data_IF_599040451791
#
_entry.id   IF_599040451791
#
_cell.length_a   1.000
_cell.length_b   1.000
_cell.length_c   1.000
_cell.angle_alpha   90.00
_cell.angle_beta   90.00
_cell.angle_gamma   90.00
#
_symmetry.space_group_name_H-M   'P 1'
#
loop_
_entity.id
_entity.type
_entity.pdbx_description
1 polymer ?
#
# COMPACT_ATOMS: atom_id res chain seq x y z
N UNK A 1 9.80 -9.88 20.76
CA UNK A 1 10.30 -9.77 19.44
C UNK A 1 9.89 -8.56 19.23
N UNK A 2 10.68 -8.12 18.69
CA UNK A 2 10.25 -5.98 17.85
C UNK A 2 9.41 -6.49 16.93
N UNK A 3 8.38 -5.25 16.47
CA UNK A 3 7.54 -5.17 15.44
C UNK A 3 8.48 -5.49 14.52
N UNK A 4 9.67 -5.07 14.31
CA UNK A 4 10.64 -5.03 13.55
C UNK A 4 10.98 -6.30 12.44
N UNK A 5 11.13 -7.15 13.86
CA UNK A 5 11.53 -8.38 13.57
C UNK A 5 10.15 -9.18 13.28
N UNK A 6 9.26 -8.86 13.96
CA UNK A 6 8.08 -9.45 13.45
C UNK A 6 7.37 -9.54 11.96
N UNK A 7 7.71 -7.63 11.38
CA UNK A 7 7.30 -7.65 10.35
C UNK A 7 8.15 -8.17 9.36
N UNK A 8 9.72 -8.54 9.36
CA UNK A 8 10.74 -9.61 9.01
C UNK A 8 10.65 -10.84 8.39
N UNK A 9 10.10 -11.14 9.52
CA UNK A 9 9.19 -12.57 9.77
C UNK A 9 8.37 -12.99 8.16
N UNK A 10 7.08 -11.48 8.57
CA UNK A 10 5.89 -11.91 8.06
C UNK A 10 7.07 -11.32 6.57
N UNK A 11 7.27 -11.14 5.93
CA UNK A 11 7.31 -10.94 4.52
C UNK A 11 8.60 -12.34 4.61
N UNK A 12 9.32 -12.48 4.81
CA UNK A 12 10.20 -13.84 4.56
C UNK A 12 9.58 -14.99 4.60
N UNK A 13 7.99 -15.23 5.40
CA UNK A 13 7.56 -16.21 5.02
C UNK A 13 6.71 -16.33 4.05
N UNK A 14 5.92 -15.28 4.03
CA UNK A 14 4.56 -14.77 2.57
C UNK A 14 4.83 -13.93 2.35
N UNK A 15 6.20 -13.07 1.62
CA UNK A 15 6.66 -11.94 0.80
C UNK A 15 6.97 -13.05 -0.75
N UNK A 16 6.81 -14.10 -1.02
CA UNK A 16 6.94 -14.70 -1.75
C UNK A 16 5.46 -14.79 -2.82
N UNK A 17 4.63 -14.64 -2.23
CA UNK A 17 3.10 -14.59 -2.44
C UNK A 17 3.05 -13.83 -3.94
N UNK A 18 2.32 -14.37 -5.07
CA UNK A 18 1.93 -13.14 -6.05
C UNK A 18 1.17 -11.84 -5.95
N UNK A 19 1.50 -10.78 -5.62
CA UNK A 19 0.63 -9.58 -6.16
C UNK A 19 -1.03 -9.86 -6.37
N UNK A 20 -0.73 -10.14 -7.80
CA UNK A 20 -1.77 -10.39 -8.16
C UNK A 20 -1.14 -11.47 -9.80
N UNK A 21 -2.32 -12.13 -10.56
CA UNK A 21 -2.29 -13.04 -11.10
C UNK A 21 -1.21 -12.72 -12.30
N UNK A 22 0.17 -13.09 -11.53
CA UNK A 22 1.29 -13.14 -11.86
C UNK A 22 2.27 -12.52 -12.14
N UNK A 23 2.52 -11.30 -11.72
CA UNK A 23 3.89 -10.81 -12.35
C UNK A 23 4.95 -10.04 -11.44
N UNK A 24 4.69 -9.73 -10.24
CA UNK A 24 5.53 -9.71 -9.09
C UNK A 24 5.04 -10.16 -7.34
N UNK A 25 6.11 -10.69 -6.68
CA UNK A 25 5.65 -10.97 -5.27
C UNK A 25 5.82 -10.03 -4.22
N UNK A 26 4.52 -9.75 -3.42
CA UNK A 26 4.42 -9.43 -2.30
C UNK A 26 5.53 -7.95 -2.22
N UNK A 27 6.42 -9.01 -1.64
CA UNK A 27 8.10 -8.61 -0.72
C UNK A 27 8.32 -7.50 -2.12
N UNK A 28 8.62 -8.22 -3.53
CA UNK A 28 9.19 -7.14 -4.61
C UNK A 28 7.97 -5.91 -4.50
N UNK A 29 7.07 -5.95 -4.87
CA UNK A 29 5.84 -4.99 -4.56
C UNK A 29 6.36 -4.12 -3.77
N UNK A 30 6.42 -4.59 -1.95
CA UNK A 30 6.86 -3.22 -0.97
C UNK A 30 8.18 -2.73 -1.39
N UNK A 31 8.97 -3.49 -1.77
CA UNK A 31 10.59 -2.99 -1.66
C UNK A 31 10.26 -2.16 -3.37
N UNK A 32 10.04 -2.23 -4.10
CA UNK A 32 9.49 -0.86 -5.01
C UNK A 32 9.03 -0.08 -4.38
N UNK A 33 7.89 0.13 -3.97
CA UNK A 33 6.66 1.01 -3.43
C UNK A 33 8.52 1.80 -1.91
N UNK A 34 8.34 1.66 -1.52
CA UNK A 34 9.57 1.72 -0.46
C UNK A 34 10.58 2.52 -1.47
N UNK A 35 11.24 2.09 -2.50
CA UNK A 35 12.10 2.96 -2.70
C UNK A 35 12.36 4.13 -3.68
N UNK A 36 10.67 3.84 -4.02
CA UNK A 36 10.30 4.99 -4.86
C UNK A 36 10.10 6.81 -3.75
N UNK A 37 10.01 6.07 -2.51
CA UNK A 37 9.75 7.11 -1.49
C UNK A 37 11.12 7.73 -1.03
N UNK A 38 11.67 6.44 -1.23
CA UNK A 38 13.45 6.90 -0.60
C UNK A 38 13.85 7.84 -1.92
N UNK A 39 13.80 7.72 -2.59
CA UNK A 39 14.27 8.24 -4.09
C UNK A 39 13.35 9.45 -4.01
N UNK A 40 12.77 9.89 -3.62
CA UNK A 40 11.44 11.38 -3.80
C UNK A 40 12.41 11.79 -2.08
N UNK A 41 13.47 11.33 -1.64
CA UNK A 41 13.68 11.58 0.29
C UNK A 41 13.01 12.06 0.41
N UNK A 42 11.71 11.07 0.75
CA UNK A 42 10.64 11.27 2.10
C UNK A 42 11.22 10.65 3.40
N UNK A 43 10.13 11.12 4.61
CA UNK A 43 10.88 10.86 5.50
C UNK A 43 10.48 9.43 5.78
N UNK A 44 11.16 8.95 7.05
CA UNK A 44 11.09 7.90 7.31
C UNK A 44 9.40 6.83 7.66
N UNK A 45 8.48 7.78 7.84
CA UNK A 45 7.31 7.21 7.97
C UNK A 45 6.88 7.18 6.89
N UNK A 46 7.09 7.99 6.13
CA UNK A 46 6.38 7.72 4.49
C UNK A 46 6.93 6.94 3.40
N UNK A 47 8.47 6.47 4.04
CA UNK A 47 9.22 5.27 3.51
C UNK A 47 8.40 3.95 3.76
N UNK A 48 8.03 3.81 5.32
CA UNK A 48 7.31 2.93 6.28
C UNK A 48 6.41 2.74 5.75
N UNK A 49 5.10 3.77 5.18
CA UNK A 49 4.11 3.56 4.87
C UNK A 49 3.93 2.76 3.56
N UNK A 50 4.92 3.21 2.84
CA UNK A 50 5.13 2.09 1.66
C UNK A 50 5.75 1.11 1.49
N UNK A 51 6.74 1.02 2.52
CA UNK A 51 6.83 -1.06 2.70
C UNK A 51 5.66 -1.63 3.32
N UNK A 52 4.89 -1.38 4.34
CA UNK A 52 3.71 -1.47 4.54
C UNK A 52 1.84 -1.54 4.30
N UNK A 53 2.08 -0.40 3.08
CA UNK A 53 0.60 -0.32 2.89
C UNK A 53 -0.57 -1.53 2.13
N UNK A 54 0.32 -2.76 2.28
CA UNK A 54 -0.06 -3.83 1.81
C UNK A 54 0.01 -5.55 2.10
N UNK A 55 0.74 -5.01 3.55
CA UNK A 55 1.03 -5.66 4.92
C UNK A 55 -0.44 -6.75 5.06
N UNK A 56 -1.48 -6.15 5.00
CA UNK A 56 -3.25 -6.81 5.49
C UNK A 56 -2.61 -7.63 4.20
N UNK A 57 -2.67 -7.96 3.44
CA UNK A 57 -2.68 -9.18 2.43
C UNK A 57 -1.92 -10.46 3.03
N UNK A 58 -0.78 -10.02 3.39
CA UNK A 58 -0.05 -11.29 4.24
C UNK A 58 -0.77 -11.57 5.72
N UNK A 59 -1.45 -10.34 6.54
CA UNK A 59 -2.08 -10.88 7.51
C UNK A 59 -3.42 -11.87 7.40
N UNK A 60 -4.40 -11.40 6.19
CA UNK A 60 -5.32 -12.22 6.17
C UNK A 60 -4.97 -13.38 5.52
N UNK A 61 -5.23 -14.86 5.69
CA UNK A 61 -5.02 -15.71 5.01
C UNK A 61 -5.88 -16.13 3.57
N UNK A 62 -7.25 -15.32 4.00
CA UNK A 62 -8.57 -15.62 3.23
C UNK A 62 -8.75 -14.09 1.97
N UNK A 63 -7.24 -13.34 2.27
CA UNK A 63 -7.81 -12.39 1.27
C UNK A 63 -7.88 -12.45 -0.27
N UNK A 64 -7.13 -13.75 -0.42
CA UNK A 64 -7.00 -14.62 -2.39
C UNK A 64 -8.30 -14.60 -2.59
N UNK A 65 -8.90 -15.48 -1.40
CA UNK A 65 -10.51 -15.69 -1.34
C UNK A 65 -11.51 -15.24 -1.80
N UNK A 66 -11.48 -13.66 -0.98
CA UNK A 66 -12.15 -13.12 -0.78
C UNK A 66 -12.26 -12.07 -2.51
N UNK A 67 -10.93 -11.60 -3.06
CA UNK A 67 -10.47 -10.81 -4.03
C UNK A 67 -11.26 -11.97 -5.62
N UNK A 68 -11.24 -13.41 -5.56
CA UNK A 68 -11.86 -14.16 -6.30
C UNK A 68 -13.05 -14.23 -6.28
N UNK A 69 -13.83 -14.02 -4.98
CA UNK A 69 -15.48 -13.89 -4.74
C UNK A 69 -16.07 -12.56 -5.35
N UNK A 70 -14.69 -11.65 -5.53
CA UNK A 70 -15.20 -10.42 -5.94
C UNK A 70 -16.00 -9.50 -4.75
N UNK A 71 -14.88 -9.75 -3.53
CA UNK A 71 -15.68 -8.79 -2.29
C UNK A 71 -14.21 -8.35 -1.98
N UNK A 72 -14.39 -7.21 -1.34
CA UNK A 72 -13.27 -6.26 -1.25
C UNK A 72 -12.62 -6.93 0.17
N UNK A 73 -11.20 -7.17 0.75
CA UNK A 73 -10.51 -7.91 1.49
C UNK A 73 -10.14 -6.82 2.91
N UNK A 74 -10.66 -5.34 2.32
CA UNK A 74 -10.39 -4.45 3.64
C UNK A 74 -9.02 -4.58 3.96
N UNK A 75 -7.99 -4.85 2.91
CA UNK A 75 -7.02 -4.82 3.61
C UNK A 75 -5.75 -3.64 4.12
N UNK A 76 -6.17 -2.74 4.10
CA UNK A 76 -6.05 -0.99 4.33
C UNK A 76 -6.42 -1.24 5.91
N UNK A 77 -7.48 -2.12 6.02
CA UNK A 77 -8.14 -1.88 7.46
C UNK A 77 -7.12 -2.86 8.53
N UNK A 78 -6.96 -3.96 7.89
CA UNK A 78 -6.35 -5.22 8.72
C UNK A 78 -4.39 -4.48 8.99
N UNK A 79 -4.61 -3.57 7.86
CA UNK A 79 -2.67 -3.14 7.79
C UNK A 79 -2.71 -2.31 9.31
N UNK A 80 -3.73 -1.45 8.99
CA UNK A 80 -3.91 -0.56 10.11
C UNK A 80 -4.10 -0.72 11.65
N UNK A 81 -5.01 -1.96 12.00
CA UNK A 81 -5.05 -2.43 13.07
C UNK A 81 -4.21 -3.25 13.38
N UNK A 82 -3.48 -3.70 12.91
CA UNK A 82 -1.93 -4.06 13.17
C UNK A 82 -0.95 -3.53 13.46
N UNK A 83 -0.97 -2.17 12.97
CA UNK A 83 0.46 -1.59 12.56
C UNK A 83 0.40 -0.11 13.56
N UNK A 84 -1.45 0.43 14.26
CA UNK A 84 -1.34 1.34 14.96
C UNK A 84 -0.89 1.31 16.20
N UNK A 85 -0.69 0.70 16.88
CA UNK A 85 -0.40 0.32 18.50
C UNK A 85 1.53 0.69 18.26
N UNK A 86 2.03 0.82 17.35
CA UNK A 86 3.96 0.96 16.56
C UNK A 86 4.22 2.04 16.00
N UNK A 87 3.45 2.49 15.27
CA UNK A 87 3.59 3.56 14.69
C UNK A 87 1.91 5.10 14.69
N UNK A 88 2.62 6.30 14.41
CA UNK A 88 1.73 7.44 14.29
C UNK A 88 0.93 7.93 13.18
N UNK A 89 -0.13 8.75 12.55
CA UNK A 89 -0.78 9.07 11.82
C UNK A 89 -0.15 9.22 10.53
N UNK A 90 1.41 9.59 10.64
CA UNK A 90 2.19 9.20 9.97
C UNK A 90 2.32 8.60 8.69
N UNK A 91 2.61 7.52 9.31
CA UNK A 91 2.13 6.21 8.77
C UNK A 91 1.44 5.37 8.66
N UNK A 92 0.54 5.25 9.05
CA UNK A 92 -0.74 4.30 9.24
C UNK A 92 -1.90 5.21 8.30
N UNK A 93 -2.09 6.58 8.32
CA UNK A 93 -2.98 7.38 7.76
C UNK A 93 -2.93 7.24 6.08
N UNK A 94 -1.12 7.48 5.42
CA UNK A 94 -1.37 7.47 4.21
C UNK A 94 -1.77 5.38 3.88
N UNK A 95 -1.48 4.79 4.69
CA UNK A 95 -1.70 3.04 4.77
C UNK A 95 -3.65 3.33 4.53
N UNK A 96 -3.95 3.41 5.74
CA UNK A 96 -5.76 3.40 5.89
C UNK A 96 -6.21 4.27 3.99
N UNK A 97 -5.47 5.53 3.94
CA UNK A 97 -6.07 5.83 2.63
C UNK A 97 -5.96 5.62 0.96
N UNK A 98 -4.88 4.65 1.43
CA UNK A 98 -4.34 4.41 -0.22
C UNK A 98 -5.78 3.96 -1.47
N UNK A 99 -6.46 3.11 -0.80
CA UNK A 99 -7.53 2.59 -1.30
C UNK A 99 -8.47 3.51 -1.86
N UNK A 100 -8.96 4.51 -1.02
CA UNK A 100 -9.61 5.96 -1.57
C UNK A 100 -8.99 6.87 -2.07
N UNK A 101 -7.46 6.97 -1.94
CA UNK A 101 -6.69 7.30 -3.09
C UNK A 101 -6.57 7.12 -4.48
N UNK A 102 -6.97 5.68 -4.83
CA UNK A 102 -7.18 5.18 -5.90
C UNK A 102 -8.20 5.45 -6.98
N UNK A 103 -9.42 5.53 -5.83
CA UNK A 103 -11.05 6.14 -6.30
C UNK A 103 -10.81 7.82 -6.53
N UNK A 104 -10.12 8.55 -5.25
CA UNK A 104 -9.77 9.45 -5.74
C UNK A 104 -9.14 10.30 -7.08
N UNK A 105 -7.92 9.56 -7.39
CA UNK A 105 -7.16 9.72 -8.80
C UNK A 105 -8.21 9.50 -9.92
N UNK A 106 -8.75 8.21 -9.83
CA UNK A 106 -9.94 8.01 -11.08
C UNK A 106 -10.78 8.77 -11.14
N UNK A 107 -11.14 9.82 -10.49
CA UNK A 107 -12.30 10.96 -10.41
C UNK A 107 -11.70 11.98 -11.04
N UNK A 108 -10.26 12.63 -10.37
CA UNK A 108 -9.84 13.83 -10.73
C UNK A 108 -8.43 13.86 -11.37
N UNK A 109 -8.06 12.65 -11.92
CA UNK A 109 -6.89 12.59 -12.95
C UNK A 109 -7.11 12.04 -14.15
N UNK A 110 -7.70 12.06 -14.86
CA UNK A 110 -8.15 11.68 -16.31
C UNK A 110 -7.21 10.73 -17.09
N UNK A 111 -5.73 10.86 -16.90
CA UNK A 111 -4.62 9.97 -17.23
C UNK A 111 -4.44 8.83 -16.18
N UNK A 112 -5.05 8.82 -15.24
CA UNK A 112 -4.84 7.86 -13.81
C UNK A 112 -5.52 6.12 -14.59
N UNK A 113 -6.81 6.74 -15.26
CA UNK A 113 -7.66 5.49 -14.98
C UNK A 113 -6.66 4.38 -16.08
N UNK A 114 -6.53 4.88 -17.43
CA UNK A 114 -6.33 4.39 -18.17
C UNK A 114 -4.46 3.53 -18.25
N UNK A 115 -3.82 4.14 -17.36
CA UNK A 115 -2.36 3.86 -16.34
C UNK A 115 -2.75 2.02 -15.47
N UNK A 116 -3.79 2.27 -15.12
CA UNK A 116 -4.10 1.03 -13.84
C UNK A 116 -3.33 -0.17 -14.43
N UNK A 117 -2.75 -1.31 -13.67
CA UNK A 117 -3.32 -2.50 -13.78
C UNK A 117 -4.62 -3.26 -13.86
N UNK A 118 -4.40 -4.46 -14.58
CA UNK A 118 -5.93 -5.37 -14.54
C UNK A 118 -6.22 -5.22 -13.08
N UNK A 119 -5.35 -6.33 -12.23
CA UNK A 119 -5.97 -6.18 -10.64
C UNK A 119 -6.35 -4.81 -10.22
N UNK A 120 -5.70 -3.80 -10.39
CA UNK A 120 -6.09 -2.53 -9.79
C UNK A 120 -7.79 -2.32 -10.50
N UNK A 121 -7.81 -2.31 -11.68
CA UNK A 121 -9.09 -2.16 -12.44
C UNK A 121 -10.02 -2.88 -11.49
N UNK A 122 -9.93 -4.11 -11.22
CA UNK A 122 -10.88 -5.17 -11.24
C UNK A 122 -11.44 -4.72 -9.12
N UNK A 123 -10.15 -4.72 -8.76
CA UNK A 123 -10.20 -4.22 -7.30
C UNK A 123 -11.37 -2.66 -7.04
N UNK A 124 -10.87 -1.58 -8.01
CA UNK A 124 -11.71 -0.48 -8.51
C UNK A 124 -13.07 -0.87 -8.26
N UNK A 125 -13.49 -1.69 -9.00
CA UNK A 125 -15.26 -2.29 -9.38
C UNK A 125 -15.47 -2.95 -7.98
N UNK A 126 -14.81 -3.77 -7.19
CA UNK A 126 -15.45 -3.95 -5.93
C UNK A 126 -15.32 -2.99 -4.70
N UNK A 127 -14.57 -1.94 -4.91
CA UNK A 127 -14.38 -1.24 -3.66
C UNK A 127 -14.92 0.28 -4.38
N UNK A 128 -15.97 0.13 -5.00
CA UNK A 128 -17.12 1.08 -5.03
C UNK A 128 -16.93 2.08 -6.07
N UNK A 129 -15.69 1.94 -7.20
CA UNK A 129 -15.55 2.99 -8.43
C UNK A 129 -14.63 3.88 -7.82
N UNK A 130 -14.66 5.04 -8.85
CA UNK A 130 -14.11 5.98 -9.05
C UNK A 130 -15.33 7.16 -8.11
N UNK A 131 -14.42 7.82 -7.49
CA UNK A 131 -15.32 9.47 -6.15
C UNK A 131 -16.13 9.91 -6.88
N UNK A 132 -17.31 10.22 -6.61
CA UNK A 132 -18.02 11.21 -6.39
C UNK A 132 -17.66 12.20 -6.21
N UNK A 133 -18.33 13.35 -6.49
CA UNK A 133 -18.00 15.01 -6.13
C UNK A 133 -17.97 15.59 -4.38
N UNK A 134 -18.51 14.54 -4.21
CA UNK A 134 -18.92 14.90 -2.58
C UNK A 134 -17.71 13.89 -1.85
N UNK A 135 -17.36 12.62 -2.16
CA UNK A 135 -16.80 12.04 -1.51
C UNK A 135 -15.04 12.60 -1.99
N UNK A 136 -14.84 13.62 -3.10
CA UNK A 136 -13.67 13.66 -3.43
C UNK A 136 -13.50 14.90 -2.65
N UNK A 137 -14.30 15.92 -2.07
CA UNK A 137 -14.40 16.85 -1.56
C UNK A 137 -14.28 16.24 0.18
N UNK A 138 -14.99 15.06 0.87
CA UNK A 138 -14.85 14.60 2.19
C UNK A 138 -12.98 13.80 2.22
N UNK A 139 -12.54 13.39 1.05
CA UNK A 139 -11.31 12.45 1.34
C UNK A 139 -10.03 13.86 0.91
N UNK A 140 -10.68 14.90 0.53
CA UNK A 140 -9.58 15.57 0.48
C UNK A 140 -9.49 17.00 2.00
N UNK A 141 -10.25 16.60 3.14
CA UNK A 141 -10.71 17.22 4.19
C UNK A 141 -10.08 16.12 5.13
N UNK A 142 -9.51 14.72 4.51
CA UNK A 142 -8.80 14.03 5.61
C UNK A 142 -7.35 14.77 5.71
N UNK A 143 -6.91 14.41 6.88
CA UNK A 143 -5.36 14.53 7.16
C UNK A 143 -4.34 13.47 6.81
N UNK A 144 -3.71 14.10 6.21
CA UNK A 144 -2.62 12.77 5.22
C UNK A 144 -3.07 12.56 4.11
N UNK A 145 -4.08 12.99 2.96
CA UNK A 145 -4.81 12.68 2.19
C UNK A 145 -3.47 12.60 1.41
N UNK A 146 -2.80 13.64 0.97
CA UNK A 146 -1.89 14.09 0.05
C UNK A 146 -0.75 12.92 -0.06
N UNK A 147 -0.36 12.47 1.32
CA UNK A 147 0.72 11.17 1.31
C UNK A 147 -0.01 10.08 0.85
N UNK A 148 -1.29 9.91 1.08
CA UNK A 148 -2.02 9.08 0.80
C UNK A 148 -2.36 8.63 -1.14
N UNK A 149 -2.50 9.95 -1.68
CA UNK A 149 -2.48 9.69 -3.05
C UNK A 149 -1.05 9.63 -3.54
N UNK A 150 -0.26 10.18 -3.16
CA UNK A 150 1.68 10.11 -3.35
C UNK A 150 1.81 8.87 -3.38
N UNK A 151 1.81 7.82 -2.03
CA UNK A 151 1.63 6.29 -1.79
C UNK A 151 0.80 5.60 -3.35
N UNK A 152 -0.49 5.78 -3.33
CA UNK A 152 -0.99 5.41 -4.22
C UNK A 152 0.15 5.66 -5.90
N UNK A 153 0.09 6.33 -5.89
CA UNK A 153 0.93 6.70 -7.30
C UNK A 153 2.10 5.90 -7.22
N UNK A 154 2.90 5.86 -6.39
CA UNK A 154 4.03 4.73 -6.13
C UNK A 154 3.77 3.31 -5.82
N UNK A 155 2.81 2.86 -5.79
CA UNK A 155 2.40 1.94 -5.58
C UNK A 155 1.59 1.35 -7.12
N UNK A 156 1.24 1.82 -7.97
CA UNK A 156 0.59 1.46 -9.10
C UNK A 156 2.43 1.66 -9.72
N UNK A 157 3.09 2.31 -9.61
CA UNK A 157 4.18 2.38 -10.06
C UNK A 157 5.53 0.85 -9.77
N UNK A 158 4.85 0.33 -8.92
CA UNK A 158 6.12 -0.47 -8.44
C UNK A 158 5.31 -2.12 -8.75
N UNK A 159 5.43 -2.40 -9.93
CA UNK A 159 4.46 -3.37 -11.08
C UNK A 159 6.03 -4.25 -11.83
N UNK A 160 7.13 -3.40 -11.95
CA UNK A 160 7.81 -4.33 -12.30
C UNK A 160 8.65 -5.59 -12.34
N UNK A 161 8.90 -6.19 -13.26
CA UNK A 161 9.52 -7.20 -12.86
C UNK A 161 10.99 -7.45 -13.30
N UNK A 162 11.53 -6.12 -13.64
CA UNK A 162 13.09 -6.02 -14.00
C UNK A 162 13.85 -4.96 -12.87
N UNK A 163 12.89 -4.73 -11.55
CA UNK A 163 13.05 -3.36 -11.00
C UNK A 163 14.34 -4.32 -9.95
N UNK A 164 15.52 -3.35 -10.11
CA UNK A 164 16.26 -3.89 -8.57
C UNK A 164 16.02 -2.92 -7.44
N UNK A 165 15.91 -3.40 -6.32
CA UNK A 165 15.97 -2.62 -5.22
C UNK A 165 16.78 -2.74 -3.78
N UNK A 166 16.60 -2.13 -3.01
CA UNK A 166 17.59 -2.11 -1.87
C UNK A 166 16.60 -3.54 -1.28
N UNK A 167 17.25 -3.79 -0.32
CA UNK A 167 17.00 -5.32 0.71
C UNK A 167 16.28 -4.76 1.67
N UNK A 168 15.04 -6.09 1.86
CA UNK A 168 14.46 -5.88 3.14
C UNK A 168 14.94 -5.31 4.51
N UNK A 169 16.16 -5.68 4.72
CA UNK A 169 17.19 -5.08 5.79
C UNK A 169 17.03 -3.60 5.91
N UNK A 170 17.59 -3.17 4.52
CA UNK A 170 17.62 -1.35 4.31
C UNK A 170 16.49 -0.81 5.10
N UNK A 171 15.00 -1.05 4.69
CA UNK A 171 13.95 -0.63 5.06
C UNK A 171 13.71 -1.00 5.86
N UNK A 172 14.04 -2.28 6.65
CA UNK A 172 13.85 -1.97 7.93
C UNK A 172 14.38 -1.27 8.99
N UNK A 173 15.25 -0.31 8.46
CA UNK A 173 16.26 0.78 9.60
C UNK A 173 15.17 1.48 9.13
N UNK A 174 14.20 2.21 8.31
CA UNK A 174 13.33 2.94 8.03
C UNK A 174 11.87 2.90 9.19
N UNK A 175 11.84 1.65 9.43
CA UNK A 175 11.05 1.13 10.03
C UNK A 175 10.97 1.06 11.61
N UNK A 176 12.15 0.80 11.91
CA UNK A 176 12.84 0.96 13.03
C UNK A 176 12.75 2.44 13.79
N UNK A 177 13.01 3.66 12.93
CA UNK A 177 12.91 4.99 13.24
C UNK A 177 11.49 5.52 12.88
N UNK A 178 10.63 5.12 12.54
CA UNK A 178 9.20 5.55 11.98
C UNK A 178 8.62 5.19 13.54
N UNK A 179 8.86 4.06 14.68
CA UNK A 179 8.24 4.12 15.56
C UNK A 179 8.20 5.06 16.61
N UNK A 180 6.87 5.03 17.19
CA UNK A 180 6.23 6.01 18.19
C UNK A 180 6.98 5.22 19.96
#
# INVERSE_FOLDING_TARGET
>A
MSITDEIKSIFLEKGENHFDEGSVTQLSHALQCAQHAEIANSSAEMITACLLHDIGHLLNNDARQAIRNGEDAEHEHIAVDYLQSWFGPAVTSPIRWHVDAKRYLCATDKTYFSKLSKGSVRSLEVQGGPFDRQEVASFESQPYYKEAVQLRRWDEASKSTSTTTRSLEHFLNFVSQARI
#
